data_IF_309705995486
#
_entry.id   IF_309705995486
#
_cell.length_a   1.000
_cell.length_b   1.000
_cell.length_c   1.000
_cell.angle_alpha   90.00
_cell.angle_beta   90.00
_cell.angle_gamma   90.00
#
_symmetry.space_group_name_H-M   'P 1'
#
loop_
_entity.id
_entity.type
_entity.pdbx_description
1 polymer ?
#
# COMPACT_ATOMS: atom_id res chain seq x y z
N UNK A 1 -7.91 -14.99 34.40
CA UNK A 1 -7.83 -14.19 33.16
C UNK A 1 -7.25 -15.08 32.24
N UNK A 2 -8.43 -15.10 31.29
CA UNK A 2 -8.04 -16.16 30.48
C UNK A 2 -6.71 -15.83 29.64
N UNK A 3 -6.02 -16.93 29.29
CA UNK A 3 -5.02 -16.62 27.61
C UNK A 3 -5.19 -16.25 26.74
N UNK A 4 -5.25 -14.75 26.35
CA UNK A 4 -5.12 -14.77 24.67
C UNK A 4 -5.09 -15.63 24.29
N UNK A 5 -5.80 -16.72 23.01
CA UNK A 5 -6.18 -17.35 22.12
C UNK A 5 -5.05 -17.21 21.15
N UNK A 6 -3.97 -18.47 20.81
CA UNK A 6 -2.86 -18.84 20.09
C UNK A 6 -3.56 -18.22 18.77
N UNK A 7 -3.65 -17.13 18.11
CA UNK A 7 -3.82 -17.95 16.82
C UNK A 7 -3.71 -18.67 16.00
N UNK A 8 -4.38 -19.35 15.46
CA UNK A 8 -4.30 -20.62 14.52
C UNK A 8 -4.28 -19.92 13.32
N UNK A 9 -2.59 -19.46 13.01
CA UNK A 9 -1.92 -19.50 11.73
C UNK A 9 -2.04 -21.22 11.32
N UNK A 10 -2.76 -21.17 10.19
CA UNK A 10 -3.37 -22.38 9.52
C UNK A 10 -1.81 -22.67 8.54
N UNK A 11 -1.11 -23.28 8.49
CA UNK A 11 0.15 -23.69 7.62
C UNK A 11 0.65 -23.49 6.67
N UNK A 12 -0.45 -22.96 5.72
CA UNK A 12 -0.78 -22.45 4.49
C UNK A 12 -0.53 -20.67 4.48
N UNK A 13 -0.83 -20.53 5.53
CA UNK A 13 -1.13 -18.60 6.06
C UNK A 13 0.34 -18.46 5.46
N UNK A 14 0.36 -16.60 4.39
CA UNK A 14 1.47 -16.08 5.03
C UNK A 14 1.31 -14.82 5.84
N UNK A 15 2.58 -14.75 6.44
CA UNK A 15 2.70 -13.47 7.05
C UNK A 15 2.87 -12.30 6.44
N UNK A 16 2.52 -11.49 7.10
CA UNK A 16 2.57 -9.73 6.44
C UNK A 16 2.85 -9.19 7.68
N UNK A 17 3.75 -8.05 7.31
CA UNK A 17 4.11 -6.83 8.05
C UNK A 17 2.57 -6.11 8.30
N UNK A 18 2.37 -5.97 9.78
CA UNK A 18 0.94 -4.81 9.71
C UNK A 18 1.78 -3.80 9.92
N UNK A 19 1.78 -2.71 8.76
CA UNK A 19 1.81 -1.08 9.18
C UNK A 19 0.35 -0.92 9.63
N UNK A 20 0.58 0.46 10.69
CA UNK A 20 -0.42 1.22 10.68
C UNK A 20 -0.47 2.66 9.64
N UNK A 21 -0.61 2.42 8.65
CA UNK A 21 -0.85 3.72 7.54
C UNK A 21 -1.67 3.60 6.91
N UNK A 22 -1.30 4.34 5.71
CA UNK A 22 -2.52 4.56 4.45
C UNK A 22 -2.13 3.31 3.70
N UNK A 23 -3.57 3.08 2.85
CA UNK A 23 -4.10 1.88 1.75
C UNK A 23 -3.74 2.41 0.72
N UNK A 24 -2.93 2.37 -0.31
CA UNK A 24 -3.62 2.89 -1.50
C UNK A 24 -3.42 1.73 -2.88
N UNK A 25 -3.91 2.08 -3.93
CA UNK A 25 -3.84 1.28 -5.33
C UNK A 25 -3.14 2.16 -6.01
N UNK A 26 -2.42 1.50 -6.66
CA UNK A 26 -1.74 2.12 -7.65
C UNK A 26 -2.15 1.49 -8.83
N UNK A 27 -2.35 2.20 -9.94
CA UNK A 27 -2.96 1.99 -11.69
C UNK A 27 -1.86 2.21 -12.55
N UNK A 28 -1.17 1.54 -13.27
CA UNK A 28 -0.53 1.83 -14.48
C UNK A 28 -1.20 1.03 -15.69
N UNK A 29 -2.35 1.77 -16.07
CA UNK A 29 -2.53 1.26 -17.52
C UNK A 29 -1.42 0.97 -18.97
N UNK A 30 -0.32 2.06 -18.33
CA UNK A 30 0.68 2.53 -19.48
C UNK A 30 2.05 2.23 -18.95
N UNK A 31 2.36 3.75 -18.64
CA UNK A 31 4.05 4.84 -18.26
C UNK A 31 3.27 5.80 -17.31
N UNK A 32 2.05 5.64 -16.84
CA UNK A 32 1.72 7.00 -15.74
C UNK A 32 0.79 6.24 -14.73
N UNK A 33 1.41 6.28 -13.52
CA UNK A 33 1.03 5.80 -12.57
C UNK A 33 0.02 6.42 -11.58
N UNK A 34 -1.42 6.34 -11.46
CA UNK A 34 -1.88 6.83 -10.84
C UNK A 34 -2.28 6.17 -9.39
N UNK A 35 -2.16 6.89 -8.17
CA UNK A 35 -2.28 6.47 -6.30
C UNK A 35 -3.36 7.04 -6.39
N UNK A 36 -3.83 6.03 -5.49
CA UNK A 36 -5.43 6.14 -5.07
C UNK A 36 -5.47 5.47 -3.85
N UNK A 37 -6.26 6.63 -2.95
CA UNK A 37 -6.50 6.28 -1.40
C UNK A 37 -7.35 5.27 -1.33
N UNK A 38 -7.85 4.30 -0.15
CA UNK A 38 -8.68 3.41 0.17
C UNK A 38 -10.15 4.06 -0.22
N UNK A 39 -10.29 5.13 -0.31
CA UNK A 39 -11.58 5.91 -0.75
C UNK A 39 -11.44 6.64 -2.23
N UNK A 40 -10.41 6.40 -2.87
CA UNK A 40 -10.52 6.67 -4.47
C UNK A 40 -10.20 8.26 -4.57
N UNK A 41 -9.30 8.98 -3.80
CA UNK A 41 -9.28 10.27 -4.05
C UNK A 41 -7.64 9.57 -4.36
N UNK A 42 -7.15 10.71 -5.27
CA UNK A 42 -5.96 10.93 -5.76
C UNK A 42 -4.99 11.20 -4.63
N UNK A 43 -3.52 10.80 -4.71
CA UNK A 43 -2.89 10.79 -3.90
C UNK A 43 -1.57 11.50 -4.61
N UNK A 44 -1.70 11.81 -5.95
CA UNK A 44 -0.32 12.04 -6.29
C UNK A 44 0.44 13.34 -6.08
N UNK A 45 -0.05 14.49 -5.87
CA UNK A 45 -0.05 15.18 -5.82
C UNK A 45 1.09 15.27 -4.18
N UNK A 46 0.04 14.88 -2.92
CA UNK A 46 0.71 14.78 -1.62
C UNK A 46 1.83 13.83 -1.23
N UNK A 47 1.92 12.37 -1.98
CA UNK A 47 3.06 11.66 -2.50
C UNK A 47 3.61 11.17 -3.69
N UNK A 48 3.94 12.36 -4.19
CA UNK A 48 4.98 12.40 -5.31
C UNK A 48 6.17 11.37 -5.51
N UNK A 49 6.98 11.35 -4.07
CA UNK A 49 8.05 10.33 -3.87
C UNK A 49 7.22 9.12 -3.88
N UNK A 50 5.90 8.55 -3.66
CA UNK A 50 5.43 7.35 -3.89
C UNK A 50 5.48 6.84 -5.23
N UNK A 51 4.59 7.55 -6.18
CA UNK A 51 4.64 7.68 -7.32
C UNK A 51 5.43 7.44 -8.44
N UNK A 52 6.65 8.37 -8.60
CA UNK A 52 7.86 8.07 -8.87
C UNK A 52 8.40 6.63 -8.99
N UNK A 53 8.89 5.95 -8.18
CA UNK A 53 9.40 4.66 -7.87
C UNK A 53 8.42 3.22 -8.37
N UNK A 54 7.03 3.75 -8.39
CA UNK A 54 6.36 2.91 -8.90
C UNK A 54 5.92 2.82 -10.30
N UNK A 55 6.34 3.97 -10.92
CA UNK A 55 6.41 4.40 -12.54
C UNK A 55 7.78 3.33 -12.77
N UNK A 56 8.52 2.38 -12.21
CA UNK A 56 9.61 2.29 -12.79
C UNK A 56 9.30 0.40 -12.88
N UNK A 57 8.46 0.17 -11.82
CA UNK A 57 8.48 -1.38 -11.83
C UNK A 57 7.58 -2.07 -13.08
N UNK A 58 7.75 -3.63 -12.86
CA UNK A 58 7.82 -4.14 -13.95
C UNK A 58 6.84 -4.11 -14.82
N UNK A 59 6.19 -3.85 -16.09
CA UNK A 59 4.55 -3.58 -16.57
C UNK A 59 3.98 -5.45 -16.68
N UNK A 60 4.39 -6.04 -15.74
CA UNK A 60 3.90 -7.25 -15.58
C UNK A 60 2.64 -7.29 -14.71
N UNK A 61 2.20 -6.00 -13.94
CA UNK A 61 1.30 -5.97 -13.86
C UNK A 61 0.92 -4.41 -13.72
N UNK A 62 -0.63 -4.06 -14.04
CA UNK A 62 -1.24 -2.79 -14.48
C UNK A 62 -1.99 -2.39 -13.21
N UNK A 63 -1.47 -3.20 -11.94
CA UNK A 63 -2.36 -2.61 -10.59
C UNK A 63 -1.21 -3.50 -9.29
N UNK A 64 -1.23 -1.94 -8.72
CA UNK A 64 -0.42 -2.91 -7.24
C UNK A 64 -1.12 -2.04 -5.72
N UNK A 65 -1.66 -3.04 -4.81
CA UNK A 65 -1.49 -2.60 -3.42
C UNK A 65 -0.45 -2.30 -2.98
N UNK A 66 -0.95 -1.21 -2.56
CA UNK A 66 0.67 -0.67 -1.47
C UNK A 66 -0.19 0.16 -0.08
N UNK A 67 1.00 -0.58 0.94
CA UNK A 67 0.36 0.37 2.38
C UNK A 67 1.84 0.78 2.79
N UNK A 68 1.70 1.98 3.31
CA UNK A 68 2.65 3.12 3.91
C UNK A 68 2.20 4.11 4.77
N UNK A 69 3.31 3.99 5.66
CA UNK A 69 3.41 5.08 6.30
C UNK A 69 3.85 6.21 6.02
N UNK A 70 3.03 7.17 6.08
CA UNK A 70 3.61 9.13 5.18
C UNK A 70 3.63 9.99 6.50
N UNK A 71 4.88 10.26 7.12
CA UNK A 71 5.03 11.19 8.19
C UNK A 71 4.04 12.19 7.45
N UNK A 72 3.22 12.81 8.66
CA UNK A 72 2.65 14.09 8.48
C UNK A 72 3.94 15.02 8.93
N UNK A 73 5.04 15.71 8.57
CA UNK A 73 5.62 17.02 8.56
C UNK A 73 4.77 17.87 9.01
N UNK A 74 4.40 18.41 10.42
CA UNK A 74 3.53 18.98 11.16
C UNK A 74 3.39 20.47 10.60
N UNK A 75 2.34 21.16 9.92
CA UNK A 75 2.62 22.35 9.13
C UNK A 75 2.75 23.29 10.43
#
# INVERSE_FOLDING_TARGET
MAPYPQGHITRNATEEIKLNGDRALAVRPDSCVTLFSRRRKSLNRQFPYIVEPLADLPAAYTQYVIDFQSETVGR
#
